data_IF_921806440113
#
_entry.id   IF_921806440113
#
_cell.length_a   1.000
_cell.length_b   1.000
_cell.length_c   1.000
_cell.angle_alpha   90.00
_cell.angle_beta   90.00
_cell.angle_gamma   90.00
#
_symmetry.space_group_name_H-M   'P 1'
#
loop_
_entity.id
_entity.type
_entity.pdbx_description
1 polymer ?
#
# COMPACT_ATOMS: atom_id res chain seq x y z
N UNK A 1 -9.31 -12.45 2.65
CA UNK A 1 -8.69 -10.96 2.98
C UNK A 1 -8.30 -10.39 1.60
N UNK A 2 -7.85 -9.39 1.56
CA UNK A 2 -7.57 -8.22 0.79
C UNK A 2 -6.25 -9.05 0.31
N UNK A 3 -5.74 -8.93 1.16
CA UNK A 3 -3.83 -9.62 1.00
C UNK A 3 -3.93 -10.91 -0.42
N UNK A 4 -5.00 -11.60 0.36
CA UNK A 4 -4.89 -13.04 -0.68
C UNK A 4 -5.06 -12.77 -2.06
N UNK A 5 -6.71 -12.23 -2.25
CA UNK A 5 -7.01 -11.44 -3.70
C UNK A 5 -6.18 -10.93 -4.43
N UNK A 6 -5.47 -10.19 -3.22
CA UNK A 6 -4.29 -8.98 -4.44
C UNK A 6 -3.09 -9.60 -4.59
N UNK A 7 -2.39 -10.82 -3.96
CA UNK A 7 -1.81 -11.85 -4.30
C UNK A 7 -1.87 -12.71 -5.81
N UNK A 8 -2.97 -13.26 -6.00
CA UNK A 8 -3.61 -13.95 -6.71
C UNK A 8 -3.94 -13.14 -8.33
N UNK A 9 -4.06 -11.61 -7.58
CA UNK A 9 -4.31 -10.60 -8.92
C UNK A 9 -3.22 -9.90 -9.68
N UNK A 10 -1.65 -9.71 -8.70
CA UNK A 10 -0.67 -9.77 -8.64
C UNK A 10 0.38 -10.72 -9.86
N UNK A 11 -0.35 -11.91 -9.25
CA UNK A 11 0.17 -13.32 -10.31
C UNK A 11 -0.51 -13.31 -11.06
N UNK A 12 -1.37 -13.14 -12.03
CA UNK A 12 -2.52 -12.73 -12.96
C UNK A 12 -1.86 -11.92 -14.16
N UNK A 13 -1.27 -10.55 -13.37
CA UNK A 13 -0.95 -9.64 -13.94
C UNK A 13 0.90 -9.20 -14.14
N UNK A 14 1.74 -10.94 -13.97
CA UNK A 14 2.96 -11.13 -13.86
C UNK A 14 3.53 -10.43 -13.15
N UNK A 15 3.18 -10.04 -11.88
CA UNK A 15 4.05 -9.48 -10.35
C UNK A 15 4.50 -8.13 -11.08
N UNK A 16 4.29 -7.11 -11.30
CA UNK A 16 4.34 -5.75 -11.37
C UNK A 16 4.74 -4.90 -10.79
N UNK A 17 4.54 -5.54 -9.29
CA UNK A 17 5.29 -4.82 -7.91
C UNK A 17 6.95 -5.31 -7.81
N UNK A 18 6.99 -6.25 -8.52
CA UNK A 18 8.78 -6.70 -8.48
C UNK A 18 9.87 -5.83 -9.09
N UNK A 19 9.23 -4.91 -10.01
CA UNK A 19 9.99 -3.90 -10.81
C UNK A 19 10.23 -2.80 -10.39
N UNK A 20 9.34 -2.62 -9.25
CA UNK A 20 9.32 -1.20 -8.48
C UNK A 20 9.76 -1.07 -7.08
N UNK A 21 10.56 0.21 -6.69
CA UNK A 21 11.01 0.58 -5.48
C UNK A 21 9.73 0.97 -4.88
N UNK A 22 9.25 0.08 -3.51
CA UNK A 22 7.98 0.48 -2.98
C UNK A 22 8.47 0.96 -1.34
N UNK A 23 7.93 1.88 -1.50
CA UNK A 23 7.53 2.73 0.09
C UNK A 23 5.95 2.54 0.61
N UNK A 24 6.04 1.40 1.27
CA UNK A 24 4.54 0.79 2.03
C UNK A 24 4.28 1.60 3.38
N UNK A 25 2.96 2.39 3.23
CA UNK A 25 2.58 3.66 4.09
C UNK A 25 1.47 3.08 5.03
N UNK A 26 1.76 2.69 6.41
CA UNK A 26 0.13 2.49 6.93
C UNK A 26 0.34 3.57 8.13
N UNK A 27 -0.99 3.14 9.11
CA UNK A 27 -1.02 3.81 10.38
C UNK A 27 -2.25 4.29 10.52
N UNK A 28 -3.15 5.05 11.47
CA UNK A 28 -4.19 5.35 11.72
C UNK A 28 -4.55 6.65 11.09
N UNK A 29 -3.95 7.85 11.55
CA UNK A 29 -4.14 9.07 10.72
C UNK A 29 -2.63 9.77 10.14
N UNK A 30 -2.47 10.37 9.42
CA UNK A 30 -1.64 11.19 8.78
C UNK A 30 -0.97 10.32 7.53
N UNK A 31 -1.16 9.17 7.14
CA UNK A 31 -1.00 8.66 6.23
C UNK A 31 -0.39 8.71 4.87
N UNK A 32 -1.84 9.79 4.56
CA UNK A 32 -2.14 10.57 3.47
C UNK A 32 -0.82 11.83 3.32
N UNK A 33 -0.61 12.83 4.40
CA UNK A 33 0.35 13.41 4.37
C UNK A 33 1.70 13.01 4.65
N UNK A 34 1.93 12.13 4.97
CA UNK A 34 3.40 11.31 5.18
C UNK A 34 3.88 10.64 3.90
N UNK A 35 2.70 10.15 2.77
CA UNK A 35 2.82 9.90 1.46
C UNK A 35 2.55 10.73 0.56
N UNK A 36 2.54 11.70 0.46
CA UNK A 36 2.29 13.52 0.26
C UNK A 36 3.85 14.10 0.15
N UNK A 37 4.63 13.84 1.44
CA UNK A 37 5.48 14.68 1.71
C UNK A 37 6.78 13.89 1.01
N UNK A 38 6.66 12.28 1.08
CA UNK A 38 7.55 11.93 0.35
C UNK A 38 7.76 11.62 -0.98
N UNK A 39 6.40 11.38 -1.43
CA UNK A 39 6.37 12.12 -3.09
C UNK A 39 7.07 13.42 -3.18
N UNK A 40 6.70 14.16 -2.97
CA UNK A 40 7.13 15.54 -3.01
C UNK A 40 8.49 15.80 -2.73
N UNK A 41 9.55 14.87 -1.89
CA UNK A 41 10.39 14.97 -1.71
C UNK A 41 11.12 14.33 -2.46
N UNK A 42 11.35 12.96 -3.70
CA UNK A 42 11.40 12.10 -4.48
C UNK A 42 11.37 13.14 -5.44
N UNK A 43 10.38 13.91 -5.59
CA UNK A 43 10.22 14.51 -7.35
C UNK A 43 11.27 15.86 -7.17
N UNK A 44 11.43 16.34 -5.91
CA UNK A 44 12.56 17.21 -5.65
C UNK A 44 13.87 16.92 -6.12
N UNK A 45 13.82 15.91 -6.26
CA UNK A 45 15.43 14.76 -5.78
C UNK A 45 15.34 14.40 -7.69
N UNK A 46 14.84 14.44 -8.31
CA UNK A 46 14.92 14.13 -9.58
C UNK A 46 14.19 12.88 -10.01
N UNK A 47 13.47 12.27 -9.01
CA UNK A 47 13.47 10.97 -9.23
C UNK A 47 11.53 11.08 -9.63
N UNK A 48 11.13 9.84 -10.56
CA UNK A 48 9.99 9.89 -11.12
C UNK A 48 8.84 8.92 -10.11
N UNK A 49 7.69 9.48 -9.76
CA UNK A 49 7.05 8.75 -8.58
C UNK A 49 5.73 8.39 -9.01
N UNK A 50 5.39 7.21 -8.41
CA UNK A 50 3.98 6.64 -8.57
C UNK A 50 3.80 7.20 -6.93
N UNK A 51 2.14 7.14 -7.22
CA UNK A 51 1.27 7.43 -5.67
C UNK A 51 -0.10 6.44 -5.76
N UNK A 52 0.14 5.89 -4.89
CA UNK A 52 -1.63 5.29 -4.30
C UNK A 52 -2.08 6.14 -2.82
N UNK A 53 -3.38 6.15 -2.96
CA UNK A 53 -3.84 6.96 -2.07
C UNK A 53 -5.24 6.57 -1.94
N UNK A 54 -5.91 6.63 -0.74
CA UNK A 54 -7.58 6.73 -0.17
C UNK A 54 -7.60 7.58 0.68
N UNK A 55 -8.98 7.70 0.53
CA UNK A 55 -10.17 7.67 -0.01
C UNK A 55 -9.82 8.95 -1.18
N UNK A 56 -10.28 9.18 -2.84
CA UNK A 56 -10.30 10.15 -3.50
C UNK A 56 -11.94 11.28 -3.01
N UNK A 57 -11.65 12.68 -3.25
CA UNK A 57 -12.74 13.36 -2.59
C UNK A 57 -13.66 13.36 -4.08
N UNK A 58 -13.12 13.81 -5.00
CA UNK A 58 -14.27 13.89 -6.50
C UNK A 58 -13.89 12.74 -7.74
N UNK A 59 -13.04 12.49 -8.05
CA UNK A 59 -11.94 11.86 -9.19
C UNK A 59 -11.41 10.41 -8.58
N UNK A 60 -11.95 9.33 -9.19
CA UNK A 60 -10.93 7.97 -8.83
C UNK A 60 -9.91 8.18 -9.07
N UNK A 61 -9.30 8.73 -10.32
CA UNK A 61 -8.02 8.86 -10.40
C UNK A 61 -7.04 9.53 -9.63
N UNK A 62 -7.85 10.58 -8.55
CA UNK A 62 -7.08 11.09 -7.51
C UNK A 62 -6.29 10.20 -6.84
N UNK A 63 -6.15 8.84 -6.97
CA UNK A 63 -5.92 7.84 -5.93
C UNK A 63 -4.70 7.63 -6.76
N UNK A 64 -4.15 7.33 -7.89
CA UNK A 64 -3.21 7.38 -9.31
C UNK A 64 -2.59 8.20 -9.64
N UNK A 65 -1.61 8.42 -9.11
CA UNK A 65 -0.48 9.85 -9.55
C UNK A 65 0.74 9.37 -10.45
N UNK A 66 1.33 10.17 -11.15
CA UNK A 66 2.25 10.10 -11.82
C UNK A 66 2.80 12.01 -11.47
N UNK A 67 4.15 11.97 -10.84
CA UNK A 67 4.88 13.13 -10.37
C UNK A 67 3.43 14.07 -9.76
N UNK A 68 2.64 13.71 -9.18
CA UNK A 68 1.99 14.38 -8.54
C UNK A 68 0.60 15.07 -9.33
N UNK A 69 0.74 14.13 -10.67
CA UNK A 69 -0.45 14.39 -11.69
C UNK A 69 -1.39 13.42 -11.77
N UNK A 70 -2.94 13.39 -11.56
CA UNK A 70 -3.64 12.51 -12.40
C UNK A 70 -3.60 11.84 -13.32
N UNK A 71 -3.90 10.29 -13.56
CA UNK A 71 -3.12 9.34 -14.33
C UNK A 71 -4.28 10.02 -15.62
N UNK A 72 -4.11 9.98 -16.91
CA UNK A 72 -5.04 10.23 -18.04
C UNK A 72 -6.42 9.06 -17.85
N UNK A 73 -7.67 9.73 -18.28
CA UNK A 73 -8.22 8.49 -18.50
C UNK A 73 -8.41 7.69 -19.67
N UNK A 74 -7.84 8.25 -20.40
CA UNK A 74 -7.17 6.89 -21.89
C UNK A 74 -6.36 5.80 -21.01
N UNK A 75 -5.45 6.15 -20.31
CA UNK A 75 -4.39 5.32 -19.24
C UNK A 75 -5.15 4.78 -18.19
N UNK A 76 -5.90 5.26 -17.39
CA UNK A 76 -6.95 4.48 -16.96
C UNK A 76 -7.91 3.38 -17.09
N UNK A 77 -8.15 3.84 -17.87
CA UNK A 77 -9.23 3.01 -19.63
C UNK A 77 -8.17 1.43 -19.32
N UNK A 78 -7.49 1.81 -20.20
CA UNK A 78 -6.18 0.83 -20.43
C UNK A 78 -5.84 -0.21 -19.26
N UNK A 79 -5.95 0.61 -18.15
CA UNK A 79 -5.42 -0.43 -17.07
C UNK A 79 -6.23 -1.31 -16.31
N UNK A 80 -7.58 -0.50 -16.45
CA UNK A 80 -8.95 -0.81 -16.33
C UNK A 80 -9.08 -2.41 -17.00
N UNK A 81 -8.87 -2.19 -18.67
CA UNK A 81 -9.43 -3.10 -19.29
C UNK A 81 -8.05 -4.31 -19.00
N UNK A 82 -6.95 -4.35 -18.83
CA UNK A 82 -6.05 -5.39 -18.54
C UNK A 82 -6.23 -6.29 -16.86
N UNK A 83 -6.56 -5.27 -15.83
CA UNK A 83 -7.34 -5.41 -14.46
C UNK A 83 -8.40 -6.61 -15.07
N UNK A 84 -9.36 -6.12 -15.44
CA UNK A 84 -10.48 -7.03 -16.02
C UNK A 84 -10.34 -8.39 -16.51
N UNK A 85 -9.06 -8.08 -17.52
CA UNK A 85 -9.15 -9.87 -18.01
C UNK A 85 -8.22 -10.62 -16.87
N UNK A 86 -8.24 -9.99 -16.23
CA UNK A 86 -6.97 -10.82 -14.91
C UNK A 86 -8.37 -11.43 -14.13
N UNK A 87 -8.91 -10.43 -13.88
CA UNK A 87 -10.24 -10.48 -12.98
C UNK A 87 -11.40 -11.98 -13.30
N UNK A 88 -11.08 -11.98 -14.68
CA UNK A 88 -11.91 -13.00 -15.40
C UNK A 88 -11.53 -14.19 -15.32
N UNK A 89 -10.26 -13.77 -15.54
CA UNK A 89 -9.47 -15.61 -14.99
C UNK A 89 -9.72 -15.66 -13.62
N UNK A 90 -9.67 -14.62 -12.62
CA UNK A 90 -9.55 -15.31 -11.39
C UNK A 90 -10.89 -15.72 -10.98
N UNK A 91 -12.00 -15.55 -11.66
CA UNK A 91 -13.51 -15.59 -11.29
C UNK A 91 -14.05 -17.11 -11.84
N UNK A 92 -13.13 -17.50 -12.75
CA UNK A 92 -12.82 -18.91 -13.01
C UNK A 92 -12.46 -19.95 -11.41
N UNK A 93 -11.51 -19.06 -11.32
CA UNK A 93 -10.61 -19.96 -9.93
C UNK A 93 -11.84 -19.69 -8.63
N UNK A 94 -12.86 -19.05 -8.41
CA UNK A 94 -13.63 -18.54 -7.72
C UNK A 94 -13.09 -17.54 -6.74
N UNK A 95 -12.43 -16.87 -7.43
CA UNK A 95 -11.55 -15.04 -6.71
C UNK A 95 -11.74 -14.25 -6.90
N UNK A 96 -13.18 -13.76 -6.50
CA UNK A 96 -14.12 -12.05 -6.96
C UNK A 96 -13.11 -11.31 -6.31
N UNK A 97 -12.65 -10.23 -6.92
CA UNK A 97 -11.66 -9.03 -6.60
C UNK A 97 -12.58 -7.97 -5.90
N UNK A 98 -12.60 -7.20 -5.21
CA UNK A 98 -13.30 -6.05 -4.34
C UNK A 98 -12.94 -4.54 -5.11
N UNK A 99 -13.87 -3.72 -4.82
CA UNK A 99 -13.16 -2.46 -5.54
C UNK A 99 -11.85 -2.09 -5.47
N UNK A 100 -11.19 -1.89 -4.26
CA UNK A 100 -9.98 -1.41 -3.85
C UNK A 100 -8.92 -2.77 -4.61
N UNK A 101 -9.14 -3.98 -4.32
CA UNK A 101 -8.00 -4.57 -5.27
C UNK A 101 -7.93 -4.31 -6.92
N UNK A 102 -8.77 -3.67 -7.38
CA UNK A 102 -8.89 -3.55 -9.09
C UNK A 102 -8.32 -2.35 -9.03
N UNK A 103 -8.25 -1.17 -8.00
CA UNK A 103 -7.78 0.21 -8.27
C UNK A 103 -5.85 0.14 -7.92
N UNK A 104 -5.67 -1.04 -6.84
CA UNK A 104 -4.23 -1.42 -6.78
C UNK A 104 -3.74 -1.94 -7.78
N UNK A 105 -4.58 -3.33 -8.32
CA UNK A 105 -3.70 -3.47 -9.66
C UNK A 105 -3.22 -2.41 -10.78
N UNK A 106 -4.52 -1.68 -10.78
CA UNK A 106 -4.16 -0.72 -11.93
C UNK A 106 -3.15 0.52 -11.65
N UNK A 107 -2.96 0.42 -10.55
CA UNK A 107 -2.04 1.79 -9.76
C UNK A 107 -0.55 0.89 -10.61
N UNK A 108 -0.04 -0.36 -9.82
CA UNK A 108 0.93 -0.94 -10.01
C UNK A 108 1.16 -1.52 -11.60
N UNK A 109 -0.05 -1.77 -13.12
CA UNK A 109 0.52 -1.55 -14.02
C UNK A 109 0.55 0.37 -14.58
N UNK A 110 0.38 0.53 -14.16
CA UNK A 110 0.50 2.28 -14.20
C UNK A 110 1.80 2.81 -13.83
N UNK A 111 2.21 2.05 -12.87
CA UNK A 111 3.42 2.42 -12.06
C UNK A 111 5.06 2.13 -13.14
N UNK A 112 4.65 0.79 -13.52
CA UNK A 112 5.24 0.53 -14.09
C UNK A 112 5.05 1.00 -15.89
N UNK A 113 4.34 1.29 -16.37
CA UNK A 113 3.94 1.62 -17.90
C UNK A 113 4.67 3.11 -17.69
N UNK A 114 4.29 3.80 -16.49
CA UNK A 114 4.78 5.40 -16.41
C UNK A 114 6.79 5.54 -16.15
N UNK A 115 6.88 3.91 -15.88
CA UNK A 115 8.44 3.88 -15.18
C UNK A 115 8.96 4.60 -14.77
N UNK A 116 7.86 4.93 -12.90
CA UNK A 116 8.16 4.98 -11.69
C UNK A 116 9.37 4.40 -11.39
N UNK A 117 10.40 5.59 -10.76
CA UNK A 117 11.72 5.02 -9.57
C UNK A 117 11.21 4.56 -8.82
N UNK A 118 10.42 5.04 -7.77
CA UNK A 118 10.12 4.91 -6.36
C UNK A 118 8.06 5.00 -6.59
N UNK A 119 7.52 4.32 -5.97
CA UNK A 119 6.55 4.36 -5.44
C UNK A 119 5.56 4.61 -4.13
N UNK A 120 4.87 5.26 -4.23
CA UNK A 120 4.52 5.56 -2.62
C UNK A 120 3.02 4.66 -2.12
N UNK A 121 3.45 4.08 -1.41
CA UNK A 121 2.03 3.06 -1.34
C UNK A 121 0.98 3.04 -0.40
N UNK A 122 -0.03 3.62 -0.20
CA UNK A 122 -0.76 4.05 1.09
C UNK A 122 -1.76 2.37 1.49
N UNK A 123 -2.18 2.18 2.60
CA UNK A 123 -2.36 0.99 3.19
C UNK A 123 -3.88 1.45 3.17
N UNK A 124 -5.15 0.97 2.40
CA UNK A 124 -6.39 0.81 2.48
C UNK A 124 -7.30 1.07 4.20
N UNK A 125 -6.63 0.27 4.60
CA UNK A 125 -7.47 -0.18 6.03
C UNK A 125 -6.47 -1.49 6.42
N UNK A 126 -5.98 -0.71 7.75
CA UNK A 126 -5.13 -1.49 8.68
C UNK A 126 -3.69 -1.83 8.48
N UNK A 127 -3.54 -2.85 7.40
CA UNK A 127 -2.25 -3.29 7.35
C UNK A 127 -2.36 -4.93 6.62
N UNK A 128 -2.32 -5.67 7.84
CA UNK A 128 -1.62 -7.03 7.69
C UNK A 128 -2.40 -8.00 6.78
N UNK A 129 -3.38 -7.26 6.61
CA UNK A 129 -4.62 -7.97 5.48
C UNK A 129 -5.03 -7.11 4.40
N UNK A 130 -4.56 -6.15 4.39
CA UNK A 130 -5.18 -5.10 3.31
C UNK A 130 -4.22 -5.52 2.05
N UNK A 131 -4.55 -5.35 0.90
CA UNK A 131 -4.37 -5.18 -0.73
C UNK A 131 -2.92 -5.40 -0.75
N UNK A 132 -2.58 -3.84 -0.62
CA UNK A 132 -1.36 -3.30 -0.46
C UNK A 132 -0.28 -4.06 -0.09
N UNK A 133 -0.51 -5.06 1.03
CA UNK A 133 0.74 -5.80 1.93
C UNK A 133 0.36 -7.30 0.77
N UNK A 134 0.12 -7.53 -0.15
CA UNK A 134 0.10 -8.52 -0.84
C UNK A 134 1.77 -8.10 -1.58
N UNK A 135 2.29 -7.01 -1.71
CA UNK A 135 3.84 -6.62 -2.05
C UNK A 135 4.76 -6.72 -0.91
N UNK A 136 5.48 -7.91 -1.61
CA UNK A 136 6.92 -8.49 -0.11
C UNK A 136 7.69 -8.03 -0.06
N UNK A 137 8.18 -7.29 -1.01
CA UNK A 137 9.57 -6.35 -0.91
C UNK A 137 9.72 -5.42 -0.82
N UNK A 138 8.62 -4.53 -0.33
CA UNK A 138 9.30 -2.82 -0.61
C UNK A 138 10.70 -2.44 -0.05
N UNK A 139 11.40 -1.66 -0.10
CA UNK A 139 11.99 -0.76 0.19
C UNK A 139 12.67 -0.02 1.31
N UNK A 140 11.29 0.46 2.06
CA UNK A 140 11.13 1.04 3.32
C UNK A 140 9.58 0.75 3.76
N UNK A 141 9.03 0.36 4.69
CA UNK A 141 7.89 0.48 5.82
C UNK A 141 7.58 1.60 6.21
N UNK A 142 6.84 2.29 6.53
CA UNK A 142 6.46 3.59 7.27
C UNK A 142 4.80 3.23 8.09
N UNK A 143 5.51 3.38 9.23
CA UNK A 143 3.53 3.25 10.29
C UNK A 143 4.02 4.93 10.32
N UNK A 144 2.98 5.39 10.37
CA UNK A 144 2.28 6.95 11.02
C UNK A 144 1.91 6.45 11.95
N UNK A 145 1.02 7.41 13.07
CA UNK A 145 0.49 7.48 13.94
C UNK A 145 -0.70 6.28 14.54
N UNK A 146 -1.06 5.29 15.54
CA UNK A 146 -1.40 4.91 15.69
C UNK A 146 -2.61 5.42 16.66
N UNK A 147 -4.07 5.25 16.88
CA UNK A 147 -5.04 5.66 17.33
C UNK A 147 -6.40 4.56 17.68
N UNK A 148 -7.08 4.59 17.74
CA UNK A 148 -8.48 3.86 17.97
C UNK A 148 -9.33 5.10 16.36
N UNK A 149 -9.61 3.53 15.66
CA UNK A 149 -10.02 3.59 14.62
C UNK A 149 -10.66 2.18 13.92
N UNK A 150 -11.57 2.33 13.44
CA UNK A 150 -11.96 1.43 12.29
C UNK A 150 -12.52 0.08 13.75
N UNK A 151 -12.50 0.14 14.93
CA UNK A 151 -12.96 -0.70 15.74
C UNK A 151 -13.48 -2.23 15.83
N UNK A 152 -14.46 -1.80 15.38
CA UNK A 152 -15.65 -3.15 14.57
C UNK A 152 -14.37 -4.04 13.76
N UNK A 153 -13.17 -3.20 13.30
CA UNK A 153 -12.97 -4.69 12.13
C UNK A 153 -11.29 -4.17 12.87
N UNK A 154 -10.37 -3.66 13.17
CA UNK A 154 -9.24 -3.79 13.54
C UNK A 154 -9.01 -3.90 15.24
N UNK A 155 -10.02 -4.55 15.55
CA UNK A 155 -9.99 -4.29 17.37
C UNK A 155 -9.92 -3.27 18.09
N UNK A 156 -10.32 -3.60 19.31
CA UNK A 156 -10.98 -2.24 20.44
C UNK A 156 -10.01 -2.02 21.42
N UNK A 157 -8.47 -2.16 20.96
CA UNK A 157 -7.52 -1.51 22.06
C UNK A 157 -6.21 -1.13 20.76
N UNK A 158 -5.22 -0.07 21.03
CA UNK A 158 -4.45 0.39 20.57
C UNK A 158 -3.54 -0.72 20.41
N UNK A 159 -3.28 -1.85 21.21
CA UNK A 159 -2.51 -2.83 20.94
C UNK A 159 -3.14 -3.86 19.64
N UNK A 160 -4.05 -4.07 19.35
CA UNK A 160 -4.58 -4.60 18.31
C UNK A 160 -4.53 -4.02 17.01
N UNK A 161 -4.93 -2.94 17.14
CA UNK A 161 -4.88 -1.46 15.81
C UNK A 161 -3.26 -1.74 15.54
N UNK A 162 -2.22 -0.97 16.42
CA UNK A 162 -0.86 -1.43 16.17
C UNK A 162 -0.34 -2.81 15.17
N UNK A 163 -0.96 -4.26 16.47
CA UNK A 163 -0.67 -5.50 15.32
C UNK A 163 -0.96 -5.25 14.03
N UNK A 164 -2.25 -4.98 13.72
CA UNK A 164 -2.61 -4.98 12.12
C UNK A 164 -1.89 -4.40 11.51
N UNK A 165 -1.28 -3.01 11.95
CA UNK A 165 -0.27 -1.78 11.39
C UNK A 165 0.70 -2.45 10.76
N UNK A 166 1.48 -3.05 11.60
CA UNK A 166 2.55 -3.55 11.98
C UNK A 166 2.98 -4.84 10.96
N UNK A 167 1.61 -5.45 10.58
CA UNK A 167 1.56 -6.38 9.58
C UNK A 167 2.22 -6.31 8.02
N UNK A 168 2.53 -4.75 7.82
CA UNK A 168 3.19 -4.25 6.71
C UNK A 168 5.08 -4.83 6.60
N UNK A 169 5.47 -4.98 8.16
CA UNK A 169 6.56 -4.98 8.30
C UNK A 169 7.22 -6.18 7.56
N UNK A 170 8.48 -5.99 6.54
CA UNK A 170 8.73 -7.28 6.11
C UNK A 170 10.53 -7.93 6.97
N UNK A 171 10.73 -9.03 6.56
CA UNK A 171 12.26 -9.57 6.79
C UNK A 171 12.82 -8.68 6.58
N UNK A 172 14.12 -8.53 7.04
CA UNK A 172 15.21 -7.40 6.12
C UNK A 172 15.02 -6.02 5.49
N UNK A 173 13.44 -5.79 6.00
CA UNK A 173 13.42 -4.40 5.31
C UNK A 173 12.96 -3.23 5.93
N UNK A 174 13.72 -2.10 5.95
CA UNK A 174 14.49 -1.13 7.34
C UNK A 174 12.77 -0.64 7.28
N UNK A 175 12.33 -0.06 8.74
CA UNK A 175 11.55 0.29 9.30
C UNK A 175 11.50 1.39 9.91
N UNK A 176 10.37 2.51 9.56
CA UNK A 176 10.10 3.67 10.58
C UNK A 176 9.17 3.87 11.10
N UNK A 177 8.75 4.14 12.05
CA UNK A 177 7.41 4.22 12.81
C UNK A 177 7.11 5.36 14.00
N UNK A 178 6.16 5.97 13.98
CA UNK A 178 5.83 7.01 15.45
C UNK A 178 4.83 6.42 15.95
N UNK A 179 5.70 6.30 17.30
CA UNK A 179 4.65 5.54 18.43
C UNK A 179 4.74 6.28 19.79
N UNK A 180 3.54 6.92 20.31
CA UNK A 180 4.01 7.37 21.95
C UNK A 180 3.79 6.55 23.16
N UNK A 181 2.49 5.60 22.63
CA UNK A 181 2.02 5.33 23.98
C UNK A 181 3.03 3.84 24.12
N UNK A 182 3.25 3.15 25.16
CA UNK A 182 4.09 2.35 25.87
C UNK A 182 3.41 1.13 25.20
N UNK A 183 2.09 0.61 25.07
CA UNK A 183 2.01 -0.68 24.55
C UNK A 183 1.75 -0.25 23.45
N UNK A 184 1.78 0.85 22.63
CA UNK A 184 2.07 0.44 20.88
C UNK A 184 3.72 0.75 20.73
N UNK A 185 4.55 1.21 21.56
CA UNK A 185 6.00 1.04 21.23
C UNK A 185 6.21 -0.26 21.53
N UNK A 186 5.91 -1.02 22.45
CA UNK A 186 5.89 -2.39 22.86
C UNK A 186 5.23 -3.28 21.69
N UNK A 187 4.59 -3.05 20.79
CA UNK A 187 4.07 -4.16 19.65
C UNK A 187 4.85 -3.77 18.39
N UNK A 188 5.41 -2.93 18.02
CA UNK A 188 6.03 -2.41 17.45
C UNK A 188 7.79 -2.81 17.28
N UNK A 189 8.28 -2.72 18.43
CA UNK A 189 9.62 -3.72 19.05
C UNK A 189 9.31 -5.27 18.46
N UNK A 190 8.35 -5.79 19.48
CA UNK A 190 8.38 -6.94 19.38
C UNK A 190 8.02 -7.34 17.72
N UNK A 191 7.09 -6.78 17.16
CA UNK A 191 6.92 -7.34 15.77
C UNK A 191 7.77 -7.15 14.80
N UNK A 192 9.01 -5.97 15.09
CA UNK A 192 9.99 -5.92 14.54
C UNK A 192 11.28 -7.03 14.29
N UNK A 193 11.17 -7.23 16.02
CA UNK A 193 12.27 -8.11 16.33
C UNK A 193 12.23 -9.63 15.62
N UNK A 194 10.88 -10.20 15.99
CA UNK A 194 10.34 -11.16 15.53
C UNK A 194 10.42 -11.45 14.36
N UNK A 195 10.19 -10.11 13.05
CA UNK A 195 10.02 -9.96 12.33
C UNK A 195 11.90 -10.06 11.19
N UNK A 196 12.49 -9.53 12.11
CA UNK A 196 14.12 -9.33 11.45
C UNK A 196 14.05 -8.19 10.40
N UNK A 197 13.21 -6.98 11.19
CA UNK A 197 12.82 -5.85 10.91
C UNK A 197 14.34 -4.70 11.28
N UNK A 198 15.06 -4.01 10.68
CA UNK A 198 15.87 -3.00 10.74
C UNK A 198 14.52 -1.82 11.27
N UNK A 199 15.04 -1.28 12.51
CA UNK A 199 14.00 0.15 12.65
C UNK A 199 14.96 1.14 12.74
N UNK A 200 14.82 2.19 11.95
CA UNK A 200 15.59 3.72 11.54
C UNK A 200 15.16 4.75 12.47
#
# INVERSE_FOLDING_TARGET
SGVVRAGALLEELGHPEKTLKIIHVAGSNGKGSVCAYLNRILIQHGFRTGLFTSPHLVDVRERIRIDNEMVSKSDFVQAFDRVHSAAKRLQKKNITLAYFDWLFGMALLLFVQKQADFVILETGLGGRLDATNAVQNPVLSVITTISLEHTAVLGDTLSQIAKEKAGILKQGVSAVYSAKEPEVIHVMEQTAENAGVPVL
#
